data_IF_641091326647
#
_entry.id   IF_641091326647
#
_cell.length_a   1.000
_cell.length_b   1.000
_cell.length_c   1.000
_cell.angle_alpha   90.00
_cell.angle_beta   90.00
_cell.angle_gamma   90.00
#
_symmetry.space_group_name_H-M   'P 1'
#
loop_
_entity.id
_entity.type
_entity.pdbx_description
1 polymer ?
#
# COMPACT_ATOMS: atom_id res chain seq x y z
N UNK A 1 -32.81 19.18 -1.01
CA UNK A 1 -31.97 19.47 -1.88
C UNK A 1 -32.65 20.71 -3.02
N UNK A 2 -32.53 22.20 -3.17
CA UNK A 2 -33.29 22.66 -4.66
C UNK A 2 -33.72 23.99 -3.96
N UNK A 3 -34.82 24.09 -4.12
CA UNK A 3 -35.59 24.96 -3.88
C UNK A 3 -37.04 24.60 -2.83
N UNK A 4 -36.96 24.72 -1.60
CA UNK A 4 -38.66 24.28 -0.88
C UNK A 4 -39.38 25.11 -0.47
N UNK A 5 -40.37 25.15 -1.19
CA UNK A 5 -41.91 26.05 -1.09
C UNK A 5 -42.49 25.82 0.21
N UNK A 6 -42.98 26.70 1.16
CA UNK A 6 -43.81 26.56 2.43
C UNK A 6 -45.20 27.81 1.33
N UNK A 7 -46.17 27.10 1.43
CA UNK A 7 -47.26 27.82 1.61
C UNK A 7 -48.04 28.35 2.18
N UNK A 8 -48.70 29.14 2.63
CA UNK A 8 -49.56 29.69 3.30
C UNK A 8 -51.15 30.06 2.77
N UNK A 9 -52.42 29.82 3.24
CA UNK A 9 -53.78 30.02 2.33
C UNK A 9 -54.18 30.64 3.37
N UNK A 10 -55.05 32.21 3.25
CA UNK A 10 -55.64 32.84 3.82
C UNK A 10 -56.86 33.21 3.24
N UNK A 11 -57.90 32.92 2.92
CA UNK A 11 -58.91 33.05 2.35
C UNK A 11 -59.01 32.35 1.47
N UNK A 12 -58.84 33.49 -0.05
CA UNK A 12 -58.65 33.37 -1.10
C UNK A 12 -56.97 33.90 -1.60
N UNK A 13 -56.38 34.26 -0.89
CA UNK A 13 -54.69 34.17 -0.75
C UNK A 13 -53.89 33.17 -0.61
N UNK A 14 -53.28 33.01 -1.77
CA UNK A 14 -52.08 32.04 -1.68
C UNK A 14 -50.78 33.27 -1.17
N UNK A 15 -49.66 32.87 -0.18
CA UNK A 15 -48.75 33.34 0.05
C UNK A 15 -47.17 32.15 -0.26
N UNK A 16 -46.26 32.21 -0.99
CA UNK A 16 -45.13 31.19 -1.35
C UNK A 16 -44.00 31.75 -0.19
N UNK A 17 -43.47 31.00 0.38
CA UNK A 17 -41.71 31.50 0.94
C UNK A 17 -41.07 30.56 0.16
N UNK A 18 -40.32 30.46 -0.39
CA UNK A 18 -39.61 29.36 -1.11
C UNK A 18 -37.47 30.16 -0.19
N UNK A 19 -37.18 29.03 0.09
CA UNK A 19 -35.82 28.65 0.74
C UNK A 19 -35.26 27.56 -0.25
N UNK A 20 -33.84 28.34 -0.40
CA UNK A 20 -33.30 27.38 -1.50
C UNK A 20 -31.88 27.23 -1.27
N UNK A 21 -32.24 25.51 -1.20
CA UNK A 21 -31.20 24.69 -0.48
C UNK A 21 -29.78 24.75 -0.91
N UNK A 22 -28.78 24.43 -0.48
CA UNK A 22 -27.57 24.17 -1.74
C UNK A 22 -27.27 22.41 -1.49
N UNK A 23 -27.10 21.97 -2.42
CA UNK A 23 -26.64 20.69 -3.28
C UNK A 23 -25.29 19.89 -3.29
N UNK A 24 -24.64 19.43 -2.11
CA UNK A 24 -23.75 19.16 -2.16
C UNK A 24 -23.20 17.78 -2.20
N UNK A 25 -22.47 17.18 -3.08
CA UNK A 25 -21.97 15.92 -3.89
C UNK A 25 -20.71 15.43 -3.88
N UNK A 26 -20.41 14.69 -3.12
CA UNK A 26 -18.70 14.64 -2.72
C UNK A 26 -18.22 13.21 -3.43
N UNK A 27 -17.00 13.22 -4.67
CA UNK A 27 -16.68 12.16 -5.54
C UNK A 27 -15.37 11.87 -5.38
N UNK A 28 -14.87 10.50 -5.35
CA UNK A 28 -13.33 10.40 -4.67
C UNK A 28 -12.55 9.44 -5.86
N UNK A 29 -11.77 9.85 -6.09
CA UNK A 29 -10.91 9.21 -7.17
C UNK A 29 -9.07 8.83 -6.27
N UNK A 30 -8.65 7.91 -7.02
CA UNK A 30 -7.08 7.96 -6.51
C UNK A 30 -6.15 7.45 -8.05
N UNK A 31 -5.15 8.17 -7.42
CA UNK A 31 -4.29 7.79 -8.84
C UNK A 31 -3.99 7.08 -9.44
N UNK A 32 -3.81 5.66 -8.27
CA UNK A 32 -3.19 4.39 -8.12
C UNK A 32 -4.14 3.48 -7.65
N UNK A 33 -4.72 2.39 -8.25
CA UNK A 33 -5.88 1.53 -7.77
C UNK A 33 -5.10 0.46 -7.20
N UNK A 34 -3.70 -0.04 -7.26
CA UNK A 34 -3.16 -1.44 -6.71
C UNK A 34 -1.70 -1.13 -6.94
N UNK A 35 -1.37 -0.48 -5.64
CA UNK A 35 -0.13 0.11 -5.39
C UNK A 35 0.15 -0.97 -4.53
N UNK A 36 2.09 -1.20 -4.42
CA UNK A 36 2.71 -2.31 -3.23
C UNK A 36 2.76 -1.34 -2.31
N UNK A 37 3.11 -1.99 -1.21
CA UNK A 37 3.30 -1.92 0.24
C UNK A 37 4.81 -1.24 0.04
N UNK A 38 4.23 -0.27 1.03
CA UNK A 38 5.38 0.95 0.59
C UNK A 38 5.12 2.32 0.07
N UNK A 39 4.36 2.23 -1.04
CA UNK A 39 4.12 3.05 -2.59
C UNK A 39 3.47 4.46 -1.60
N UNK A 40 4.00 5.45 -2.28
CA UNK A 40 2.86 6.45 -1.92
C UNK A 40 1.23 6.92 -2.76
N UNK A 41 0.13 7.35 -2.31
CA UNK A 41 -1.10 7.44 -3.69
C UNK A 41 -1.19 8.53 -2.88
N UNK A 42 -2.05 9.18 -3.95
CA UNK A 42 -2.81 10.09 -3.81
C UNK A 42 -4.60 10.39 -4.01
N UNK A 43 -5.09 10.33 -3.07
CA UNK A 43 -6.60 10.65 -3.35
C UNK A 43 -7.32 11.97 -3.49
N UNK A 44 -7.87 12.08 -4.87
CA UNK A 44 -8.28 13.12 -4.85
C UNK A 44 -10.07 13.02 -4.65
N UNK A 45 -10.63 14.19 -3.79
CA UNK A 45 -11.64 14.51 -3.56
C UNK A 45 -12.26 15.65 -4.09
N UNK A 46 -13.67 15.47 -4.71
CA UNK A 46 -13.96 16.42 -5.62
C UNK A 46 -15.24 16.56 -5.11
N UNK A 47 -16.08 18.22 -4.45
CA UNK A 47 -17.28 18.01 -3.24
C UNK A 47 -17.61 19.46 -4.71
N UNK A 48 -18.72 19.29 -5.20
CA UNK A 48 -19.50 20.21 -5.88
C UNK A 48 -20.81 20.47 -5.14
N UNK A 49 -21.22 22.08 -4.96
CA UNK A 49 -22.28 22.43 -4.84
C UNK A 49 -23.15 22.71 -6.00
N UNK A 50 -23.95 21.87 -6.41
CA UNK A 50 -25.12 21.71 -7.63
C UNK A 50 -26.15 22.03 -7.39
N UNK A 51 -26.50 23.10 -6.20
CA UNK A 51 -27.46 23.69 -5.63
C UNK A 51 -27.31 25.37 -6.52
N UNK A 52 -28.60 26.14 -6.22
CA UNK A 52 -28.41 27.41 -6.56
C UNK A 52 -28.28 28.29 -5.22
N UNK A 53 -28.12 27.56 -4.12
CA UNK A 53 -27.38 28.87 -2.94
C UNK A 53 -26.22 28.36 -2.80
N UNK A 54 -25.56 29.44 -2.00
CA UNK A 54 -24.20 28.69 -1.17
C UNK A 54 -24.14 27.52 -0.41
N UNK A 55 -23.56 27.25 -0.10
CA UNK A 55 -23.52 26.42 0.89
C UNK A 55 -22.12 27.04 2.13
N UNK A 56 -22.42 27.35 3.00
CA UNK A 56 -21.17 28.02 4.10
C UNK A 56 -21.07 26.63 5.41
N UNK A 57 -19.64 26.67 6.14
CA UNK A 57 -19.45 25.62 6.98
C UNK A 57 -19.62 24.44 5.99
N UNK A 58 -19.27 23.82 5.22
CA UNK A 58 -19.35 22.63 5.07
C UNK A 58 -18.40 21.49 5.36
N UNK A 59 -18.85 20.50 5.95
CA UNK A 59 -17.78 19.84 7.02
C UNK A 59 -17.84 18.63 6.17
N UNK A 60 -16.44 18.34 5.76
CA UNK A 60 -16.16 17.21 4.75
C UNK A 60 -15.19 16.04 5.87
N UNK A 61 -14.91 15.36 5.64
CA UNK A 61 -14.44 13.87 6.69
C UNK A 61 -14.13 13.19 5.23
N UNK A 62 -12.80 12.88 5.71
CA UNK A 62 -12.12 11.57 4.61
C UNK A 62 -11.53 11.03 5.95
N UNK A 63 -11.80 9.39 5.34
CA UNK A 63 -11.61 8.36 6.60
C UNK A 63 -10.84 7.55 6.36
N UNK A 64 -9.80 7.41 6.75
CA UNK A 64 -8.52 6.71 5.48
C UNK A 64 -8.90 5.30 6.57
N UNK A 65 -8.37 3.99 5.54
CA UNK A 65 -8.36 2.55 6.11
C UNK A 65 -6.73 2.85 7.06
N UNK A 66 -6.98 1.82 8.01
CA UNK A 66 -5.50 1.57 9.00
C UNK A 66 -4.35 0.79 8.36
N UNK A 67 -4.28 0.64 7.43
CA UNK A 67 -3.02 0.11 6.63
C UNK A 67 -2.97 1.26 5.56
N UNK A 68 -3.28 3.04 6.01
CA UNK A 68 -2.27 3.75 5.13
C UNK A 68 -1.79 4.72 6.13
N UNK A 69 -1.05 5.29 5.83
CA UNK A 69 -0.72 6.38 6.57
C UNK A 69 -0.49 7.84 6.33
N UNK A 70 -0.89 8.67 6.71
CA UNK A 70 -1.42 9.85 6.81
C UNK A 70 0.46 10.47 6.74
N UNK A 71 -0.09 11.19 5.43
CA UNK A 71 1.18 12.15 4.99
C UNK A 71 1.11 13.69 4.62
N UNK A 72 -0.09 14.11 4.65
CA UNK A 72 -0.72 15.37 4.24
C UNK A 72 -1.43 15.94 3.56
N UNK A 73 -2.81 17.20 3.14
CA UNK A 73 -3.59 17.16 2.75
C UNK A 73 -3.58 18.50 2.24
N UNK A 74 -4.05 18.99 0.80
CA UNK A 74 -4.44 20.29 0.82
C UNK A 74 -5.45 21.10 1.89
N UNK A 75 -5.68 22.52 1.75
CA UNK A 75 -6.58 23.10 1.96
C UNK A 75 -6.94 23.31 4.08
N UNK A 76 -5.35 23.06 4.83
CA UNK A 76 -5.44 22.93 5.70
C UNK A 76 -6.36 21.56 6.46
N UNK A 77 -6.57 20.89 5.57
CA UNK A 77 -7.28 19.89 6.34
C UNK A 77 -6.63 19.10 7.82
N UNK A 78 -7.29 18.73 8.54
CA UNK A 78 -7.03 18.36 9.86
C UNK A 78 -7.24 16.75 10.17
N UNK A 79 -5.65 16.23 10.57
CA UNK A 79 -6.16 14.89 10.68
C UNK A 79 -6.10 14.72 11.97
N UNK A 80 -6.94 13.73 12.07
CA UNK A 80 -7.01 12.89 13.62
C UNK A 80 -6.56 11.59 13.26
N UNK A 81 -5.39 11.13 14.45
CA UNK A 81 -5.08 10.09 14.42
C UNK A 81 -5.69 9.02 15.06
N UNK A 82 -5.83 9.35 15.83
CA UNK A 82 -7.20 8.33 16.96
C UNK A 82 -8.25 7.52 15.87
N UNK A 83 -8.83 8.67 15.36
CA UNK A 83 -10.38 8.43 14.28
C UNK A 83 -9.69 7.94 13.02
N UNK A 84 -8.36 8.30 12.86
CA UNK A 84 -7.50 8.22 11.23
C UNK A 84 -8.40 8.70 10.06
N UNK A 85 -8.89 10.02 10.19
CA UNK A 85 -9.84 11.28 9.56
C UNK A 85 -9.42 12.27 9.24
N UNK A 86 -9.39 13.03 8.26
CA UNK A 86 -8.76 14.30 7.46
C UNK A 86 -10.00 15.25 7.48
N UNK A 87 -10.43 16.19 8.24
CA UNK A 87 -11.31 17.08 8.31
C UNK A 87 -11.13 18.20 7.53
N UNK A 88 -12.18 18.74 6.83
CA UNK A 88 -12.23 20.48 6.09
C UNK A 88 -13.44 20.80 6.56
N UNK A 89 -13.49 21.97 6.64
CA UNK A 89 -14.68 22.78 7.22
C UNK A 89 -14.33 24.22 6.22
N UNK A 90 -15.57 24.27 5.00
CA UNK A 90 -14.94 25.46 3.76
C UNK A 90 -16.54 25.74 3.37
N UNK A 91 -16.37 27.38 2.64
CA UNK A 91 -17.72 27.26 2.14
C UNK A 91 -17.66 27.11 0.64
N UNK A 92 -18.73 26.64 -0.50
CA UNK A 92 -18.70 26.53 -1.32
C UNK A 92 -20.02 27.13 -2.47
N UNK A 93 -19.83 27.93 -2.76
CA UNK A 93 -20.23 28.77 -3.56
C UNK A 93 -21.55 28.38 -4.76
N UNK A 94 -22.52 28.42 -4.54
CA UNK A 94 -23.69 28.38 -5.79
C UNK A 94 -22.85 27.83 -7.24
N UNK A 95 -23.08 26.57 -7.81
CA UNK A 95 -22.33 26.07 -8.45
C UNK A 95 -21.26 26.08 -9.04
N UNK A 96 -20.36 25.88 -7.66
CA UNK A 96 -18.56 25.79 -7.91
C UNK A 96 -18.17 24.53 -7.24
N UNK A 97 -17.49 23.80 -7.27
CA UNK A 97 -16.55 22.88 -6.97
C UNK A 97 -15.07 23.53 -6.01
N UNK A 98 -14.82 22.04 -5.26
CA UNK A 98 -13.30 21.84 -4.40
C UNK A 98 -12.93 20.55 -4.95
N UNK A 99 -11.48 20.89 -4.68
CA UNK A 99 -10.72 19.96 -4.97
C UNK A 99 -9.90 19.61 -3.69
N UNK A 100 -9.66 18.20 -3.44
CA UNK A 100 -9.27 18.26 -1.96
C UNK A 100 -8.38 17.18 -2.23
N UNK A 101 -7.28 17.19 -1.85
CA UNK A 101 -6.12 15.76 -1.83
C UNK A 101 -5.49 15.30 -0.60
N UNK A 102 -5.19 14.24 -1.03
CA UNK A 102 -4.80 13.14 0.75
C UNK A 102 -3.38 12.66 -0.11
N UNK A 103 -2.35 12.83 0.58
CA UNK A 103 -1.26 11.99 0.64
C UNK A 103 -1.57 11.10 1.84
N UNK A 104 -0.78 9.94 1.13
CA UNK A 104 -1.05 8.47 2.22
C UNK A 104 0.58 8.05 1.57
N UNK A 105 0.99 6.84 2.60
CA UNK A 105 1.19 5.62 2.26
C UNK A 105 0.87 4.03 2.74
N UNK A 106 0.81 3.36 1.63
CA UNK A 106 0.09 2.08 1.77
C UNK A 106 1.29 1.23 2.90
N UNK A 107 0.84 0.94 4.16
CA UNK A 107 1.42 0.29 4.99
C UNK A 107 0.36 -1.25 5.86
N UNK A 108 -0.09 -1.49 4.97
CA UNK A 108 -0.98 -2.57 4.91
C UNK A 108 -0.89 -3.57 3.50
N UNK A 109 -1.71 -4.97 3.56
CA UNK A 109 -1.85 -5.58 2.50
C UNK A 109 -3.50 -5.60 2.24
N UNK A 110 -3.91 -5.84 0.51
CA UNK A 110 -5.56 -6.69 1.06
C UNK A 110 -6.12 -5.26 0.32
N UNK A 111 -7.29 -5.18 0.60
CA UNK A 111 -8.24 -3.97 -0.27
C UNK A 111 -8.44 -3.12 0.93
N UNK A 112 -7.95 -1.75 0.94
CA UNK A 112 -7.87 -0.48 2.08
C UNK A 112 -8.76 0.18 1.40
N UNK A 113 -9.64 0.62 2.18
CA UNK A 113 -11.02 1.43 1.63
C UNK A 113 -10.77 3.22 2.30
N UNK A 114 -10.82 3.65 1.36
CA UNK A 114 -10.88 5.15 1.96
C UNK A 114 -12.36 5.90 1.47
N UNK A 115 -12.86 6.77 2.55
CA UNK A 115 -14.34 6.84 2.59
C UNK A 115 -14.36 8.54 3.03
N UNK A 116 -14.99 9.17 2.01
CA UNK A 116 -15.29 10.44 2.17
C UNK A 116 -16.73 10.75 2.54
N UNK A 117 -17.02 11.61 3.18
CA UNK A 117 -18.37 11.99 3.79
C UNK A 117 -18.79 13.34 4.01
N UNK A 118 -19.45 13.83 3.31
CA UNK A 118 -20.50 15.34 3.54
C UNK A 118 -22.10 15.36 3.84
N UNK A 119 -22.43 15.47 4.86
CA UNK A 119 -23.29 15.75 5.21
C UNK A 119 -24.17 13.79 5.23
N UNK A 120 -25.27 13.56 4.67
CA UNK A 120 -25.56 12.17 4.89
C UNK A 120 -25.47 11.61 3.25
N UNK A 121 -23.98 12.25 2.49
CA UNK A 121 -23.39 11.55 1.32
C UNK A 121 -22.50 10.97 1.45
N UNK A 122 -22.19 10.14 0.92
CA UNK A 122 -20.89 9.47 0.66
C UNK A 122 -20.15 8.93 -0.27
N UNK A 123 -19.02 9.21 -0.74
CA UNK A 123 -18.00 8.58 -1.79
C UNK A 123 -17.32 7.82 -1.26
N UNK A 124 -16.81 6.43 -1.81
CA UNK A 124 -15.37 5.67 -1.37
C UNK A 124 -14.73 5.16 -2.53
N UNK A 125 -13.08 4.74 -2.67
CA UNK A 125 -12.34 4.64 -3.32
C UNK A 125 -11.55 3.39 -2.83
N UNK A 126 -11.66 2.06 -3.75
CA UNK A 126 -10.38 1.31 -2.97
C UNK A 126 -9.41 0.72 -3.61
N UNK A 127 -8.27 1.12 -3.36
CA UNK A 127 -6.67 0.06 -3.80
C UNK A 127 -6.72 -1.41 -3.53
N UNK A 128 -6.37 -1.92 -4.15
CA UNK A 128 -6.31 -3.25 -4.10
C UNK A 128 -4.32 -3.88 -3.87
N UNK A 129 -3.65 -3.73 -2.84
CA UNK A 129 -2.69 -4.12 -2.27
C UNK A 129 -1.96 -5.51 -2.28
N UNK A 130 -1.18 -5.91 -3.21
CA UNK A 130 -0.83 -7.05 -3.18
C UNK A 130 -0.52 -8.18 -2.24
N UNK A 131 -0.49 -9.04 -1.82
CA UNK A 131 0.13 -9.44 -0.52
C UNK A 131 1.45 -10.91 -1.11
N UNK A 132 2.23 -10.10 -1.02
CA UNK A 132 3.59 -10.65 -1.02
C UNK A 132 4.45 -11.46 -0.11
N UNK A 133 4.42 -12.85 -0.28
CA UNK A 133 4.99 -13.72 0.53
C UNK A 133 5.66 -14.56 0.12
N UNK A 134 7.22 -14.20 0.97
CA UNK A 134 8.44 -15.16 0.44
C UNK A 134 8.82 -16.16 1.35
N UNK A 135 9.27 -17.01 0.62
CA UNK A 135 9.88 -17.92 1.58
C UNK A 135 11.14 -18.70 1.00
N UNK A 136 12.14 -19.04 1.94
CA UNK A 136 13.40 -19.54 1.49
C UNK A 136 13.68 -21.05 2.17
N UNK A 137 13.98 -21.79 1.29
CA UNK A 137 14.72 -23.01 1.77
C UNK A 137 16.23 -23.51 1.24
N UNK A 138 16.67 -24.42 1.70
CA UNK A 138 18.28 -24.93 1.25
C UNK A 138 17.72 -26.28 0.77
N UNK A 139 19.03 -26.77 0.02
CA UNK A 139 18.57 -28.36 -0.51
C UNK A 139 19.19 -28.83 0.53
N UNK A 140 20.25 -28.66 1.83
CA UNK A 140 20.85 -29.14 2.89
C UNK A 140 20.71 -28.28 4.00
N UNK A 141 20.61 -29.06 5.42
CA UNK A 141 20.87 -28.61 6.46
C UNK A 141 22.33 -28.70 7.26
N UNK A 142 22.65 -29.55 7.06
CA UNK A 142 24.55 -29.47 6.82
C UNK A 142 25.30 -29.78 5.49
N UNK A 143 26.38 -29.09 5.50
CA UNK A 143 27.44 -29.29 4.67
C UNK A 143 28.56 -29.47 5.47
N UNK A 144 29.96 -29.79 4.39
CA UNK A 144 31.28 -29.31 4.59
C UNK A 144 31.94 -27.91 3.67
N UNK A 145 33.16 -28.01 4.08
CA UNK A 145 33.50 -26.54 4.26
C UNK A 145 33.57 -27.10 2.58
N UNK A 146 33.88 -25.99 1.72
CA UNK A 146 34.05 -26.07 -0.06
C UNK A 146 32.89 -26.81 -0.71
N UNK A 147 31.97 -26.99 0.21
CA UNK A 147 30.69 -27.79 -0.78
C UNK A 147 29.52 -26.48 -1.24
N UNK A 148 28.83 -26.82 -2.13
CA UNK A 148 28.21 -25.67 -2.80
C UNK A 148 26.41 -26.02 -2.15
N UNK A 149 25.95 -24.71 -1.75
CA UNK A 149 24.69 -25.14 -1.45
C UNK A 149 23.72 -24.44 -2.08
N UNK A 150 22.48 -24.87 -2.60
CA UNK A 150 21.54 -24.39 -3.14
C UNK A 150 20.20 -24.25 -2.76
N UNK A 151 20.05 -22.55 -2.45
CA UNK A 151 18.86 -22.22 -1.87
C UNK A 151 17.78 -21.86 -3.05
N UNK A 152 16.46 -22.19 -2.77
CA UNK A 152 15.41 -21.91 -3.36
C UNK A 152 14.34 -20.95 -2.85
N UNK A 153 14.40 -19.82 -3.25
CA UNK A 153 13.62 -18.65 -2.93
C UNK A 153 12.12 -18.48 -3.68
N UNK A 154 11.29 -18.71 -2.88
CA UNK A 154 9.53 -18.45 -3.88
C UNK A 154 9.23 -17.42 -3.04
N UNK A 155 8.04 -16.80 -4.12
CA UNK A 155 7.64 -15.40 -3.58
C UNK A 155 6.74 -15.18 -4.45
N UNK A 156 5.22 -15.70 -3.18
CA UNK A 156 3.90 -15.91 -3.69
C UNK A 156 3.34 -14.66 -3.51
N UNK A 157 2.33 -14.43 -4.59
CA UNK A 157 1.34 -13.34 -4.83
C UNK A 157 0.36 -14.23 -4.06
N UNK A 158 -0.48 -14.02 -3.07
CA UNK A 158 -1.34 -14.79 -2.25
C UNK A 158 -2.41 -14.09 -1.49
N UNK A 159 -2.44 -12.20 -2.68
CA UNK A 159 -3.43 -11.50 -2.82
C UNK A 159 -4.78 -11.61 -4.49
N UNK A 160 -5.20 -10.92 -4.31
CA UNK A 160 -6.44 -10.28 -5.80
C UNK A 160 -5.71 -9.65 -6.53
N UNK A 161 -4.55 -9.04 -6.59
CA UNK A 161 -3.95 -7.67 -7.19
C UNK A 161 -2.71 -7.90 -7.99
N UNK A 162 -2.78 -7.99 -8.83
CA UNK A 162 -1.23 -8.31 -9.42
C UNK A 162 -0.14 -7.19 -8.60
N UNK A 163 1.42 -7.88 -8.34
CA UNK A 163 2.65 -7.19 -7.72
C UNK A 163 2.85 -6.73 -8.90
N UNK A 164 3.69 -5.74 -8.79
CA UNK A 164 4.27 -5.08 -10.59
C UNK A 164 5.68 -4.86 -9.61
N UNK A 165 6.33 -4.96 -10.67
CA UNK A 165 8.59 -4.50 -9.74
C UNK A 165 8.72 -4.93 -8.51
N UNK A 166 8.13 -5.82 -8.14
CA UNK A 166 8.42 -7.15 -6.84
C UNK A 166 10.02 -7.23 -6.75
N UNK A 167 10.68 -6.02 -5.78
CA UNK A 167 12.73 -6.07 -5.42
C UNK A 167 12.07 -7.29 -4.26
N UNK A 168 13.01 -8.48 -4.69
CA UNK A 168 13.76 -9.56 -3.83
C UNK A 168 15.23 -9.76 -3.88
N UNK A 169 15.42 -9.39 -2.98
CA UNK A 169 17.08 -9.27 -2.48
C UNK A 169 17.29 -10.73 -1.49
N UNK A 170 18.35 -11.01 -2.17
CA UNK A 170 19.11 -12.62 -1.57
C UNK A 170 20.08 -12.17 -1.09
N UNK A 171 20.84 -12.03 0.41
CA UNK A 171 21.57 -11.44 1.14
C UNK A 171 22.49 -12.62 1.40
N UNK A 172 23.67 -12.97 0.73
CA UNK A 172 24.64 -14.04 1.01
C UNK A 172 25.83 -13.85 2.48
N UNK A 173 25.04 -14.21 3.48
CA UNK A 173 26.53 -14.21 4.59
C UNK A 173 27.76 -14.66 4.10
N UNK A 174 28.59 -13.45 4.73
CA UNK A 174 30.00 -13.74 4.60
C UNK A 174 30.66 -14.64 4.64
N UNK A 175 30.24 -16.05 4.84
CA UNK A 175 30.99 -17.60 5.01
C UNK A 175 30.27 -18.04 3.84
N UNK A 176 29.53 -17.50 3.23
CA UNK A 176 29.24 -17.80 1.64
C UNK A 176 29.54 -16.73 0.70
N UNK A 177 30.48 -17.61 -0.66
CA UNK A 177 30.23 -17.17 -1.93
C UNK A 177 29.75 -17.47 -3.19
N UNK A 178 29.20 -16.20 -3.66
CA UNK A 178 28.17 -16.46 -4.96
C UNK A 178 28.67 -17.55 -6.10
N UNK A 179 27.78 -18.51 -6.50
CA UNK A 179 28.24 -18.90 -7.70
C UNK A 179 27.17 -18.62 -8.67
N UNK A 180 26.04 -18.93 -8.69
CA UNK A 180 25.29 -18.80 -10.12
C UNK A 180 23.65 -18.17 -9.49
N UNK A 181 22.74 -18.16 -9.83
CA UNK A 181 21.37 -17.67 -9.64
C UNK A 181 20.93 -17.97 -10.90
N UNK A 182 19.41 -18.13 -11.05
CA UNK A 182 18.32 -18.77 -12.31
C UNK A 182 17.45 -17.02 -11.97
N UNK A 183 17.12 -16.91 -13.27
CA UNK A 183 16.18 -15.58 -13.49
C UNK A 183 17.50 -14.27 -14.20
N UNK A 184 16.50 -13.32 -14.67
CA UNK A 184 17.23 -12.00 -14.48
C UNK A 184 17.25 -11.21 -13.52
N UNK A 185 18.80 -11.17 -12.71
CA UNK A 185 19.31 -10.58 -12.00
C UNK A 185 20.41 -9.85 -12.13
N UNK A 186 20.13 -9.08 -10.75
CA UNK A 186 21.96 -7.99 -10.48
C UNK A 186 22.51 -8.58 -9.41
N UNK A 187 24.09 -8.46 -9.47
CA UNK A 187 24.52 -9.17 -8.13
C UNK A 187 25.83 -8.36 -8.35
N UNK A 188 25.71 -7.58 -6.46
CA UNK A 188 26.69 -6.54 -5.65
C UNK A 188 27.60 -7.23 -5.07
N UNK A 189 29.08 -7.50 -5.12
CA UNK A 189 29.51 -7.89 -4.50
C UNK A 189 30.23 -7.22 -3.32
N UNK A 190 30.14 -5.73 -3.32
CA UNK A 190 30.42 -5.28 -1.91
C UNK A 190 29.53 -5.42 -0.62
N UNK A 191 27.95 -6.01 -1.38
CA UNK A 191 27.19 -6.51 -0.15
C UNK A 191 26.76 -7.79 -0.20
N UNK A 192 27.16 -8.74 -1.02
CA UNK A 192 27.15 -10.00 -1.26
C UNK A 192 25.58 -10.42 -1.55
N UNK A 193 24.73 -9.42 -2.50
CA UNK A 193 23.49 -9.36 -2.44
C UNK A 193 23.30 -9.73 -3.78
N UNK A 194 22.10 -10.58 -4.53
CA UNK A 194 21.67 -11.04 -5.59
C UNK A 194 19.91 -10.10 -5.54
N UNK A 195 19.79 -9.14 -6.45
CA UNK A 195 18.80 -8.81 -6.69
C UNK A 195 17.65 -8.98 -7.75
N UNK A 196 16.54 -9.49 -7.82
CA UNK A 196 15.61 -9.74 -8.55
C UNK A 196 14.33 -8.20 -8.81
N UNK A 197 14.13 -8.06 -10.17
CA UNK A 197 12.67 -7.41 -10.29
C UNK A 197 11.63 -8.14 -10.82
N UNK A 198 10.66 -8.42 -10.38
CA UNK A 198 10.13 -9.77 -11.29
C UNK A 198 7.96 -8.80 -10.97
N UNK A 199 7.32 -9.28 -11.81
CA UNK A 199 6.10 -9.33 -11.31
C UNK A 199 5.34 -10.08 -11.08
N UNK A 200 4.56 -10.14 -9.95
CA UNK A 200 3.93 -11.52 -9.50
C UNK A 200 2.34 -11.34 -9.53
N UNK A 201 1.77 -12.01 -10.96
CA UNK A 201 0.57 -12.06 -10.41
C UNK A 201 -0.05 -12.57 -9.57
N UNK A 202 -1.54 -12.45 -9.39
CA UNK A 202 -2.51 -12.56 -8.46
C UNK A 202 -2.66 -14.03 -8.13
N UNK A 203 -2.48 -14.67 -7.03
CA UNK A 203 -2.54 -16.36 -6.64
C UNK A 203 -1.51 -17.02 -7.97
N UNK A 204 0.04 -16.28 -7.97
CA UNK A 204 0.76 -16.95 -8.57
C UNK A 204 2.49 -16.70 -7.64
N UNK A 205 3.57 -17.73 -7.85
CA UNK A 205 4.44 -18.26 -7.67
C UNK A 205 5.34 -18.01 -8.39
N UNK A 206 6.40 -17.10 -8.28
CA UNK A 206 7.91 -17.18 -8.54
C UNK A 206 8.81 -17.39 -8.07
N UNK A 207 9.58 -18.53 -8.76
CA UNK A 207 10.93 -19.19 -7.83
C UNK A 207 12.48 -19.15 -8.90
N UNK A 208 13.32 -18.47 -7.45
CA UNK A 208 14.65 -18.63 -8.01
C UNK A 208 15.44 -19.57 -7.52
N UNK A 209 16.78 -19.70 -7.70
CA UNK A 209 17.79 -20.68 -7.10
C UNK A 209 18.86 -19.86 -7.13
N UNK A 210 19.61 -19.86 -6.05
CA UNK A 210 20.74 -19.58 -5.74
C UNK A 210 21.69 -20.53 -5.18
N UNK A 211 22.95 -20.72 -5.89
CA UNK A 211 24.45 -21.74 -5.94
C UNK A 211 25.28 -20.47 -4.56
N UNK A 212 25.84 -20.85 -4.12
CA UNK A 212 26.80 -20.71 -3.00
C UNK A 212 27.68 -21.47 -2.21
N UNK A 213 28.90 -20.96 -2.59
CA UNK A 213 29.73 -21.97 -1.67
C UNK A 213 30.23 -21.45 -0.09
N UNK A 214 30.27 -22.67 0.64
CA UNK A 214 30.71 -22.53 2.10
C UNK A 214 32.28 -22.13 2.01
N UNK A 215 32.21 -20.99 2.55
CA UNK A 215 33.77 -20.57 2.54
C UNK A 215 34.33 -20.80 4.39
N UNK A 216 33.16 -20.98 4.90
CA UNK A 216 33.64 -20.76 6.43
C UNK A 216 33.00 -21.72 7.32
N UNK A 217 33.57 -22.33 8.64
CA UNK A 217 32.42 -23.38 9.43
C UNK A 217 31.70 -22.34 10.55
N UNK A 218 31.02 -22.85 10.74
CA UNK A 218 29.84 -22.99 11.96
C UNK A 218 28.62 -22.65 11.63
N UNK A 219 27.76 -21.85 11.71
CA UNK A 219 26.09 -21.27 11.36
C UNK A 219 26.40 -20.47 9.89
N UNK A 220 26.42 -20.46 8.82
CA UNK A 220 26.20 -19.86 7.55
C UNK A 220 25.10 -19.63 7.31
N UNK A 221 24.37 -18.30 7.03
CA UNK A 221 23.36 -17.70 7.09
C UNK A 221 23.16 -17.21 5.66
N UNK A 222 21.97 -16.88 5.23
CA UNK A 222 21.61 -17.27 4.08
C UNK A 222 20.37 -16.14 3.86
N UNK A 223 19.85 -14.72 3.86
CA UNK A 223 19.09 -14.21 4.00
C UNK A 223 18.01 -13.57 2.97
N UNK A 224 16.62 -13.37 3.09
CA UNK A 224 15.57 -13.08 1.97
C UNK A 224 14.84 -12.18 2.27
N UNK A 225 14.99 -10.63 1.90
CA UNK A 225 14.35 -9.71 2.02
C UNK A 225 13.27 -9.10 0.85
N UNK A 226 12.31 -9.10 0.88
CA UNK A 226 11.13 -8.50 0.02
C UNK A 226 10.23 -7.65 0.85
N UNK A 227 10.43 -6.77 0.37
CA UNK A 227 9.53 -5.48 1.47
C UNK A 227 9.98 -4.98 2.66
N UNK A 228 8.90 -5.23 3.57
CA UNK A 228 9.54 -5.34 5.00
C UNK A 228 9.71 -6.68 5.91
N UNK A 229 9.80 -7.72 4.41
CA UNK A 229 9.75 -9.08 5.30
C UNK A 229 11.20 -9.40 5.11
N UNK A 230 11.70 -10.58 6.16
CA UNK A 230 12.97 -10.70 6.34
C UNK A 230 12.99 -12.49 6.47
N UNK A 231 13.81 -13.12 5.65
CA UNK A 231 13.85 -14.48 6.08
C UNK A 231 15.21 -15.27 5.79
N UNK A 232 15.50 -15.63 6.97
CA UNK A 232 17.00 -16.37 7.83
C UNK A 232 16.77 -17.75 7.09
N UNK A 233 18.11 -18.34 6.16
CA UNK A 233 18.17 -20.29 6.14
C UNK A 233 19.12 -20.19 6.70
N UNK A 234 19.52 -21.20 7.44
CA UNK A 234 20.86 -21.57 7.95
C UNK A 234 21.43 -22.53 7.35
N UNK A 235 23.01 -22.90 7.01
CA UNK A 235 23.32 -24.11 7.15
C UNK A 235 24.45 -24.47 7.81
N UNK A 236 24.56 -25.66 9.00
CA UNK A 236 25.48 -26.07 10.19
C UNK A 236 26.79 -26.45 8.78
N UNK A 237 27.97 -25.66 9.10
CA UNK A 237 29.21 -26.62 8.71
C UNK A 237 29.99 -26.66 9.70
N UNK A 238 30.20 -28.29 10.25
CA UNK A 238 31.13 -28.67 11.57
C UNK A 238 32.81 -28.93 10.79
N UNK A 239 33.36 -28.12 11.97
CA UNK A 239 34.49 -27.82 12.46
C UNK A 239 35.57 -29.07 12.52
N UNK A 240 36.40 -29.83 12.07
CA UNK A 240 36.96 -30.92 12.15
C UNK A 240 37.82 -30.85 12.65
N UNK A 241 38.19 -31.06 14.12
CA UNK A 241 39.51 -30.73 15.17
C UNK A 241 39.90 -32.15 14.44
N UNK A 242 40.86 -32.38 14.45
CA UNK A 242 42.11 -33.54 14.68
C UNK A 242 42.34 -33.66 15.67
N UNK A 243 41.98 -35.08 15.76
CA UNK A 243 42.35 -35.50 17.46
C UNK A 243 44.06 -36.15 17.61
N UNK A 244 44.68 -35.73 18.26
CA UNK A 244 46.21 -36.23 18.46
C UNK A 244 46.72 -37.16 19.19
#
# INVERSE_FOLDING_TARGET
YGNISNKVVVGNKTIFKNVDVPEITPKKDVNNTTPNFGENVAYTIVVSNDGISDAKQVVITDTLAKGLKFLGANYNGVYNENTHTVTWTLDIDAGKTVELKVNVTVEDYGVLVNRVTVGDKTSSVDIAVPEIIPDKTANVTDANFGDNVTYTVTVTNDGNADAKAVVVRDVLGKDLKFVSATGTYTFDEATNTITWTVDVDAGKTETFTVVATVINYGNVTNSLVVGNKTFNKNVTVPEITPDK
#
